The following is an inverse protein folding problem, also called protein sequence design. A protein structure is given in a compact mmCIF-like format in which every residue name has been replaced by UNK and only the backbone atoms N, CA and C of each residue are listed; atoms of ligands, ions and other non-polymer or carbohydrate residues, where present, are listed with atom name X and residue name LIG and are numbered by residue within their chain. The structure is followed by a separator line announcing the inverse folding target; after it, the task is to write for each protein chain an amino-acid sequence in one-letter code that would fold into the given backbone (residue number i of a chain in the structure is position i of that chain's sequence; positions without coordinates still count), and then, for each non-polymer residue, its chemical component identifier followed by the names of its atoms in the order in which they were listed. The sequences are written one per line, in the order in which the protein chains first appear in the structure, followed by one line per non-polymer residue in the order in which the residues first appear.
data_IF_911300104886
#
_entry.id   IF_911300104886
#
_cell.length_a   1.000
_cell.length_b   1.000
_cell.length_c   1.000
_cell.angle_alpha   90.00
_cell.angle_beta   90.00
_cell.angle_gamma   90.00
#
_symmetry.space_group_name_H-M   'P 1'
#
loop_
_entity.id
_entity.type
_entity.pdbx_description
1 polymer ?
#
# COMPACT_ATOMS: atom_id res chain seq x y z
N UNK A 1 -12.84 -1.55 1.69
CA UNK A 1 -11.65 -0.80 0.96
C UNK A 1 -11.74 -0.87 -0.31
N UNK A 2 -11.40 0.69 -0.94
CA UNK A 2 -11.27 1.00 -2.44
C UNK A 2 -9.77 1.26 -2.30
N UNK A 3 -9.28 1.23 -3.52
CA UNK A 3 -7.98 1.30 -3.92
C UNK A 3 -7.82 1.53 -5.25
N UNK A 4 -7.43 2.93 -6.15
CA UNK A 4 -6.91 3.22 -7.36
C UNK A 4 -5.58 4.42 -7.33
N UNK A 5 -5.26 4.02 -8.89
CA UNK A 5 -4.16 5.29 -9.25
C UNK A 5 -4.42 5.95 -9.45
N UNK A 6 -3.81 7.08 -8.28
CA UNK A 6 -4.50 8.66 -8.76
C UNK A 6 -3.58 9.02 -9.71
N UNK A 7 -2.27 8.95 -10.18
CA UNK A 7 -1.40 9.51 -10.99
C UNK A 7 0.13 8.18 -10.50
N UNK A 8 0.85 8.50 -11.82
CA UNK A 8 2.08 7.68 -11.96
C UNK A 8 2.93 8.50 -13.02
N UNK A 9 4.38 8.24 -12.62
CA UNK A 9 5.35 8.89 -13.59
C UNK A 9 5.29 8.45 -14.98
N UNK A 10 4.86 8.96 -15.58
CA UNK A 10 4.47 8.77 -17.37
C UNK A 10 5.91 8.09 -18.15
N UNK A 11 5.46 7.40 -18.48
CA UNK A 11 6.49 6.38 -19.30
C UNK A 11 7.73 5.49 -18.33
N UNK A 12 7.17 5.31 -17.00
CA UNK A 12 7.84 5.05 -15.64
C UNK A 12 9.18 4.06 -16.49
N UNK A 13 8.80 2.84 -16.91
CA UNK A 13 9.60 1.93 -17.36
C UNK A 13 11.11 2.73 -18.03
N UNK A 14 10.57 3.35 -19.35
CA UNK A 14 10.98 4.08 -20.08
C UNK A 14 12.21 4.58 -19.37
N UNK A 15 11.76 5.61 -18.61
CA UNK A 15 12.43 6.67 -17.42
C UNK A 15 13.82 5.98 -16.76
N UNK A 16 13.77 4.60 -15.92
CA UNK A 16 14.08 4.00 -15.14
C UNK A 16 14.96 3.07 -16.07
N UNK A 17 14.53 2.68 -17.48
CA UNK A 17 15.64 2.27 -17.58
C UNK A 17 16.48 3.20 -18.67
N UNK A 18 16.61 4.70 -18.99
CA UNK A 18 17.24 5.29 -19.36
C UNK A 18 17.91 5.63 -18.34
N UNK A 19 17.72 5.88 -17.07
CA UNK A 19 18.46 6.12 -15.64
C UNK A 19 19.68 5.40 -15.39
N UNK A 20 19.10 4.36 -15.71
CA UNK A 20 19.90 3.14 -15.77
C UNK A 20 20.96 2.94 -16.54
N UNK A 21 20.83 2.94 -17.94
CA UNK A 21 21.89 2.97 -19.29
C UNK A 21 22.75 4.63 -19.05
N UNK A 22 21.76 5.76 -18.24
CA UNK A 22 23.24 6.32 -18.09
C UNK A 22 24.33 6.43 -17.31
N UNK A 23 24.07 5.35 -16.65
CA UNK A 23 25.19 4.93 -15.20
C UNK A 23 26.40 3.70 -15.79
N UNK A 24 26.17 4.00 -17.18
CA UNK A 24 26.95 3.00 -18.31
C UNK A 24 27.55 3.37 -19.78
N UNK A 25 26.74 4.45 -20.02
CA UNK A 25 26.87 4.92 -21.12
C UNK A 25 27.97 6.14 -21.20
N UNK A 26 28.79 6.48 -22.29
CA UNK A 26 29.22 7.71 -22.52
C UNK A 26 28.69 8.26 -23.68
N UNK A 27 27.53 7.75 -23.90
CA UNK A 27 26.85 8.83 -24.38
C UNK A 27 26.47 9.96 -24.30
N UNK A 28 25.82 11.00 -24.98
CA UNK A 28 25.56 12.29 -24.20
C UNK A 28 23.65 12.13 -23.88
N UNK A 29 23.01 13.07 -23.09
CA UNK A 29 21.99 12.75 -22.60
C UNK A 29 20.99 12.73 -23.58
N UNK A 30 20.94 13.61 -24.52
CA UNK A 30 20.33 13.59 -25.89
C UNK A 30 19.94 12.47 -26.68
N UNK A 31 21.22 11.64 -26.95
CA UNK A 31 21.28 10.28 -26.90
C UNK A 31 20.80 9.23 -26.45
N UNK A 32 20.43 9.47 -25.14
CA UNK A 32 20.25 8.20 -24.16
C UNK A 32 18.71 7.89 -24.35
N UNK A 33 18.88 6.64 -24.68
CA UNK A 33 17.30 5.98 -25.36
C UNK A 33 17.09 5.54 -26.42
N UNK A 34 17.90 6.36 -27.05
CA UNK A 34 17.70 6.81 -28.88
C UNK A 34 17.83 4.98 -29.21
N UNK A 35 17.26 4.37 -30.12
CA UNK A 35 17.56 3.38 -30.72
C UNK A 35 16.70 2.26 -30.13
N UNK A 36 16.31 2.27 -28.81
CA UNK A 36 15.62 1.24 -27.80
C UNK A 36 14.11 1.11 -27.48
N UNK A 37 13.68 0.34 -28.19
CA UNK A 37 12.00 -0.12 -27.81
C UNK A 37 11.73 -0.45 -26.26
N UNK A 38 10.20 -0.51 -26.20
CA UNK A 38 9.36 -1.04 -24.50
C UNK A 38 10.62 -2.56 -24.34
N UNK A 39 10.72 -3.16 -25.44
CA UNK A 39 11.50 -4.91 -25.39
C UNK A 39 13.17 -4.62 -24.51
N UNK A 40 13.07 -3.19 -24.61
CA UNK A 40 14.91 -3.27 -24.50
C UNK A 40 14.91 -2.50 -22.94
N UNK A 41 13.98 -1.80 -22.84
CA UNK A 41 13.68 -1.23 -21.20
C UNK A 41 13.20 -2.09 -20.40
N UNK A 42 12.22 -3.35 -20.99
CA UNK A 42 11.94 -3.97 -19.82
C UNK A 42 13.32 -4.97 -19.73
N UNK A 43 14.47 -5.41 -20.54
CA UNK A 43 15.52 -6.20 -20.44
C UNK A 43 16.32 -5.21 -19.54
N UNK A 44 16.42 -4.38 -19.76
CA UNK A 44 17.32 -3.21 -18.63
C UNK A 44 17.00 -2.89 -17.58
N UNK A 45 15.60 -3.30 -17.35
CA UNK A 45 15.13 -3.62 -15.77
C UNK A 45 15.01 -4.35 -15.25
N UNK A 46 14.88 -5.74 -16.17
CA UNK A 46 15.27 -6.84 -15.51
C UNK A 46 16.94 -7.25 -14.92
N UNK A 47 18.00 -6.77 -15.83
CA UNK A 47 18.90 -6.70 -15.41
C UNK A 47 19.14 -6.28 -14.22
N UNK A 48 19.06 -4.34 -14.07
CA UNK A 48 18.69 -4.06 -12.73
C UNK A 48 18.07 -4.23 -11.43
N UNK A 49 17.22 -5.22 -11.61
CA UNK A 49 16.58 -5.85 -10.43
C UNK A 49 17.69 -6.80 -10.04
N UNK A 50 18.09 -8.24 -10.67
CA UNK A 50 18.96 -9.13 -10.78
C UNK A 50 20.24 -8.26 -10.05
N UNK A 51 20.99 -7.54 -10.82
CA UNK A 51 21.74 -6.98 -10.03
C UNK A 51 21.91 -6.17 -8.65
N UNK A 52 20.57 -5.84 -8.41
CA UNK A 52 19.84 -5.05 -6.92
C UNK A 52 20.28 -3.69 -7.35
N UNK A 53 20.78 -2.62 -8.06
CA UNK A 53 20.80 -1.65 -8.25
C UNK A 53 19.30 -0.68 -8.31
N UNK A 54 18.65 -0.90 -7.27
CA UNK A 54 18.06 -0.31 -6.48
C UNK A 54 17.48 1.13 -7.25
N UNK A 55 18.31 2.04 -7.16
CA UNK A 55 18.51 3.35 -6.61
C UNK A 55 17.80 3.95 -7.78
N UNK A 56 17.65 3.46 -9.03
CA UNK A 56 17.46 3.85 -10.71
C UNK A 56 16.02 4.03 -10.44
N UNK A 57 15.41 3.14 -9.50
CA UNK A 57 13.86 2.82 -9.56
C UNK A 57 13.02 3.95 -8.63
N UNK A 58 14.28 4.89 -7.93
CA UNK A 58 13.34 5.82 -7.38
C UNK A 58 13.01 7.22 -8.00
N UNK A 59 12.65 7.19 -9.36
CA UNK A 59 12.65 7.95 -9.79
C UNK A 59 11.35 7.84 -10.88
N UNK A 60 10.84 6.17 -10.31
CA UNK A 60 9.41 6.18 -10.85
C UNK A 60 8.64 6.59 -9.55
N UNK A 61 7.50 7.43 -9.53
CA UNK A 61 6.49 7.57 -8.24
C UNK A 61 5.27 7.16 -8.47
N UNK A 62 4.29 6.75 -7.67
CA UNK A 62 3.27 6.21 -7.81
C UNK A 62 2.14 6.95 -6.45
N UNK A 63 1.59 7.31 -6.99
CA UNK A 63 -0.11 8.18 -6.07
C UNK A 63 -1.05 7.53 -6.23
N UNK A 64 -1.88 6.64 -4.82
CA UNK A 64 -2.80 6.20 -4.64
C UNK A 64 -3.70 6.93 -3.75
N UNK A 65 -5.51 6.56 -4.40
CA UNK A 65 -5.88 7.10 -3.40
C UNK A 65 -6.80 5.42 -2.62
N UNK A 66 -6.48 6.06 -1.30
CA UNK A 66 -7.33 4.64 -0.46
C UNK A 66 -8.47 5.30 0.40
N UNK A 67 -9.09 4.03 0.21
CA UNK A 67 -10.50 4.84 1.07
C UNK A 67 -11.24 3.41 1.80
N UNK A 68 -11.84 3.73 2.95
CA UNK A 68 -13.07 2.77 3.78
C UNK A 68 -10.94 1.57 3.88
N UNK A 69 -10.48 2.29 5.00
CA UNK A 69 -9.26 1.59 5.46
C UNK A 69 -9.75 1.99 7.11
N UNK A 70 -9.36 1.12 7.85
CA UNK A 70 -9.10 1.42 9.65
C UNK A 70 -7.88 2.17 9.63
N UNK A 71 -7.90 3.10 10.61
CA UNK A 71 -6.89 3.94 11.64
C UNK A 71 -6.02 2.65 11.75
N UNK A 72 -6.23 1.51 12.17
CA UNK A 72 -5.11 0.49 12.89
C UNK A 72 -4.35 0.07 11.21
N UNK A 73 -4.68 0.19 10.18
CA UNK A 73 -4.02 -0.04 8.93
C UNK A 73 -3.60 1.13 8.68
N UNK A 74 -3.56 2.37 8.88
CA UNK A 74 -2.78 3.53 8.54
C UNK A 74 -2.09 4.02 9.54
N UNK A 75 -2.38 3.18 10.76
CA UNK A 75 -1.02 3.44 11.73
C UNK A 75 0.10 2.68 11.46
N UNK A 76 0.38 1.52 10.71
CA UNK A 76 1.52 0.49 10.42
C UNK A 76 1.66 1.07 8.87
N UNK A 77 1.17 1.40 8.16
CA UNK A 77 1.30 2.07 6.61
C UNK A 77 2.15 3.82 7.07
N UNK A 78 2.01 4.46 7.54
CA UNK A 78 2.87 5.54 7.88
C UNK A 78 4.29 5.09 8.23
N UNK A 79 4.28 3.72 8.92
CA UNK A 79 5.65 3.81 8.97
C UNK A 79 6.49 3.08 8.12
N UNK A 80 6.59 3.25 7.08
CA UNK A 80 7.22 3.58 5.48
C UNK A 80 7.36 4.72 5.44
N UNK A 81 8.75 5.13 5.65
CA UNK A 81 8.88 6.71 5.88
C UNK A 81 9.53 7.31 4.34
N UNK A 82 9.94 6.32 3.62
CA UNK A 82 10.22 7.10 2.15
C UNK A 82 8.91 7.28 1.47
N UNK A 83 7.56 7.59 1.45
CA UNK A 83 6.51 7.69 1.42
C UNK A 83 5.80 9.20 1.79
N UNK A 84 4.97 9.61 0.92
CA UNK A 84 4.05 10.99 1.65
C UNK A 84 2.60 10.50 1.82
N UNK A 85 2.30 11.30 2.32
CA UNK A 85 1.04 10.93 3.23
C UNK A 85 -0.05 11.93 2.76
N UNK A 86 -1.24 12.18 2.54
CA UNK A 86 -2.24 13.04 2.95
C UNK A 86 -3.59 12.39 3.35
N UNK A 87 -3.75 12.49 4.74
CA UNK A 87 -4.51 11.61 5.34
C UNK A 87 -5.97 12.10 5.77
N UNK A 88 -7.24 12.34 5.80
CA UNK A 88 -8.44 12.96 6.27
C UNK A 88 -8.33 12.86 7.85
N UNK A 89 -8.14 14.09 8.29
CA UNK A 89 -7.82 14.49 9.76
C UNK A 89 -9.39 14.75 10.23
N UNK A 90 -9.31 13.70 11.39
CA UNK A 90 -10.18 13.76 12.66
C UNK A 90 -10.48 14.88 13.68
N UNK A 91 -9.74 15.93 12.99
CA UNK A 91 -9.63 17.47 13.93
C UNK A 91 -10.64 18.21 13.04
N UNK A 92 -10.70 17.87 12.03
CA UNK A 92 -11.00 18.77 10.85
C UNK A 92 -12.65 17.95 10.47
N UNK A 93 -12.40 17.18 9.97
CA UNK A 93 -13.56 15.91 9.37
C UNK A 93 -14.53 15.63 10.72
N UNK A 94 -15.61 16.39 11.27
CA UNK A 94 -16.43 16.07 12.34
C UNK A 94 -17.33 14.49 11.43
N UNK A 95 -17.66 13.82 12.55
CA UNK A 95 -18.41 12.19 12.70
C UNK A 95 -19.87 12.62 13.07
N UNK A 96 -20.17 13.85 13.31
CA UNK A 96 -21.56 14.39 13.64
C UNK A 96 -22.43 13.09 12.90
N UNK A 97 -22.70 13.06 11.45
CA UNK A 97 -23.45 11.92 11.19
C UNK A 97 -22.87 10.52 11.26
N UNK A 98 -22.22 10.06 12.55
CA UNK A 98 -21.71 9.04 12.49
C UNK A 98 -20.42 8.29 11.93
N UNK A 99 -19.74 7.38 11.99
CA UNK A 99 -18.73 7.01 11.32
C UNK A 99 -18.71 5.49 11.02
N UNK A 100 -18.40 5.40 9.75
CA UNK A 100 -18.02 3.78 9.46
C UNK A 100 -17.02 3.16 9.76
N UNK A 101 -17.18 2.03 9.71
CA UNK A 101 -15.41 1.17 11.01
C UNK A 101 -15.22 0.05 9.70
N UNK A 102 -14.10 -1.00 10.25
CA UNK A 102 -13.79 -2.01 9.58
C UNK A 102 -14.43 -2.94 10.43
N UNK A 103 -14.59 -4.23 9.82
CA UNK A 103 -15.02 -5.18 11.10
C UNK A 103 -13.93 -6.60 10.72
N UNK A 104 -13.24 -6.84 11.47
CA UNK A 104 -12.50 -7.84 12.09
C UNK A 104 -13.08 -9.32 11.41
N UNK A 105 -12.27 -9.90 10.50
CA UNK A 105 -13.15 -10.89 10.15
C UNK A 105 -13.06 -12.10 11.40
N UNK A 106 -12.58 -12.27 12.07
CA UNK A 106 -12.61 -13.01 13.42
C UNK A 106 -13.97 -13.05 13.88
N UNK A 107 -14.25 -11.53 14.21
CA UNK A 107 -15.71 -11.41 14.61
C UNK A 107 -16.59 -11.05 14.10
N UNK A 108 -16.30 -11.10 12.36
CA UNK A 108 -17.35 -11.21 11.18
C UNK A 108 -17.92 -12.49 11.32
N UNK A 109 -17.18 -13.56 11.43
CA UNK A 109 -17.33 -15.03 11.45
C UNK A 109 -18.19 -15.53 12.20
N UNK A 110 -18.84 -14.61 13.69
CA UNK A 110 -19.25 -15.10 14.61
C UNK A 110 -20.28 -14.34 14.77
N UNK A 111 -21.80 -14.76 14.30
CA UNK A 111 -23.10 -14.02 14.35
C UNK A 111 -23.22 -13.36 16.19
N UNK A 112 -22.81 -13.83 16.68
CA UNK A 112 -23.13 -13.10 18.33
C UNK A 112 -22.05 -12.14 18.54
N UNK A 113 -20.83 -12.43 17.72
CA UNK A 113 -20.02 -11.30 18.77
C UNK A 113 -20.20 -9.49 17.69
N UNK A 114 -20.45 -10.40 16.08
CA UNK A 114 -20.41 -9.02 15.24
C UNK A 114 -22.04 -8.51 15.61
N UNK A 115 -23.05 -8.30 15.70
CA UNK A 115 -23.95 -8.04 16.72
C UNK A 115 -23.54 -6.80 17.89
N UNK A 116 -23.08 -7.41 18.69
CA UNK A 116 -22.52 -6.72 19.60
C UNK A 116 -21.45 -5.73 18.87
N UNK A 117 -20.64 -6.15 18.42
CA UNK A 117 -19.80 -5.04 17.81
C UNK A 117 -20.05 -4.10 17.20
N UNK A 118 -21.50 -4.19 16.41
CA UNK A 118 -22.31 -3.49 15.80
C UNK A 118 -22.90 -2.22 17.05
N UNK A 119 -23.28 -3.09 17.67
CA UNK A 119 -24.29 -1.90 18.79
C UNK A 119 -23.21 -1.20 19.62
N UNK A 120 -22.16 -1.82 19.89
CA UNK A 120 -20.86 -0.72 20.39
C UNK A 120 -20.43 0.29 19.62
N UNK A 121 -20.32 0.09 18.64
CA UNK A 121 -20.13 1.12 17.51
C UNK A 121 -21.23 2.12 17.32
N UNK A 122 -22.68 1.76 17.48
CA UNK A 122 -23.61 2.88 17.54
C UNK A 122 -23.44 3.47 18.58
N UNK A 123 -23.21 2.89 19.81
CA UNK A 123 -23.14 3.54 21.45
C UNK A 123 -21.81 4.61 20.92
N UNK A 124 -20.37 4.11 20.36
CA UNK A 124 -19.52 5.04 20.49
C UNK A 124 -19.71 6.43 19.43
N UNK A 125 -20.91 6.06 18.53
CA UNK A 125 -21.22 7.45 17.62
C UNK A 125 -22.32 8.04 18.10
N UNK A 126 -22.98 7.69 19.30
CA UNK A 126 -24.28 8.46 19.94
C UNK A 126 -23.02 9.28 21.19
N UNK A 127 -22.20 8.44 21.75
CA UNK A 127 -21.30 9.39 22.46
C UNK A 127 -20.29 10.21 22.29
N UNK A 128 -20.25 10.43 20.81
CA UNK A 128 -19.02 11.35 19.87
C UNK A 128 -20.39 12.14 19.99
N UNK A 129 -21.75 12.49 19.45
CA UNK A 129 -22.06 13.25 19.23
C UNK A 129 -22.78 14.17 20.91
N UNK A 130 -22.97 13.22 21.67
CA UNK A 130 -23.18 13.71 22.90
C UNK A 130 -21.79 14.54 23.27
N UNK A 131 -20.41 14.48 23.08
CA UNK A 131 -19.69 15.50 23.62
C UNK A 131 -19.35 16.79 22.78
N UNK A 132 -20.06 16.45 21.26
CA UNK A 132 -19.98 17.50 20.32
C UNK A 132 -21.13 18.41 20.70
N UNK A 133 -22.41 18.13 20.87
CA UNK A 133 -23.83 18.79 21.64
C UNK A 133 -23.19 19.35 22.96
N UNK A 134 -22.47 19.23 23.92
CA UNK A 134 -22.02 19.86 25.31
C UNK A 134 -20.66 20.74 24.13
N UNK A 135 -20.34 21.27 23.16
CA UNK A 135 -19.47 21.61 23.01
C UNK A 135 -18.18 21.40 22.61
N UNK A 136 -17.61 20.24 23.42
CA UNK A 136 -16.40 19.04 23.32
C UNK A 136 -16.06 19.28 21.55
N UNK A 137 -14.60 20.23 21.53
CA UNK A 137 -14.41 19.80 19.78
C UNK A 137 -13.82 18.91 19.43
N UNK A 138 -13.96 18.61 18.06
CA UNK A 138 -14.08 17.20 17.70
C UNK A 138 -12.20 16.53 17.54
N UNK A 139 -11.15 17.77 17.90
CA UNK A 139 -10.48 17.11 18.15
C UNK A 139 -10.16 16.67 19.44
N UNK A 140 -11.09 16.54 20.74
CA UNK A 140 -10.83 16.08 21.81
C UNK A 140 -11.95 14.95 21.10
N UNK A 141 -13.51 15.06 21.27
CA UNK A 141 -14.61 14.05 20.96
C UNK A 141 -13.85 12.67 20.68
N UNK A 142 -12.59 13.00 19.18
CA UNK A 142 -12.29 11.89 19.17
C UNK A 142 -12.02 10.76 19.36
N UNK A 143 -11.26 10.94 21.04
CA UNK A 143 -10.50 10.10 21.65
C UNK A 143 -11.31 8.55 21.78
N UNK A 144 -12.82 8.91 21.96
CA UNK A 144 -13.64 7.83 21.79
C UNK A 144 -13.82 6.79 20.54
N UNK A 145 -12.91 7.40 19.15
CA UNK A 145 -13.53 6.63 17.81
C UNK A 145 -12.47 5.66 18.29
N UNK A 146 -12.91 4.22 17.70
CA UNK A 146 -11.76 3.23 17.89
C UNK A 146 -10.73 3.03 16.75
N UNK A 147 -9.94 2.45 16.82
CA UNK A 147 -9.16 1.49 15.55
C UNK A 147 -9.85 1.29 14.62
N UNK A 148 -10.68 0.82 14.61
CA UNK A 148 -11.62 0.31 13.33
C UNK A 148 -11.97 1.67 12.87
N UNK A 149 -12.11 2.70 13.30
CA UNK A 149 -13.19 4.17 12.18
C UNK A 149 -11.95 3.95 11.11
N UNK A 150 -13.07 4.15 9.92
CA UNK A 150 -12.34 4.41 8.28
C UNK A 150 -11.74 5.59 8.54
N UNK A 151 -11.13 5.47 7.60
CA UNK A 151 -10.48 6.92 7.13
C UNK A 151 -10.08 6.76 5.30
N UNK A 152 -9.61 7.95 4.66
CA UNK A 152 -9.14 7.60 3.60
C UNK A 152 -7.50 8.73 3.67
N UNK A 153 -6.71 8.02 2.68
CA UNK A 153 -5.65 9.08 2.61
C UNK A 153 -5.30 8.39 0.59
N UNK A 154 -4.56 9.49 0.88
CA UNK A 154 -3.70 9.43 -0.64
C UNK A 154 -1.89 9.47 -0.07
N UNK A 155 -1.74 8.20 -0.76
CA UNK A 155 -0.34 7.94 -0.06
C UNK A 155 0.67 8.11 -1.67
N UNK A 156 1.74 8.27 -1.64
CA UNK A 156 2.52 8.32 -2.53
C UNK A 156 4.15 7.29 -2.36
N UNK A 157 4.25 6.81 -3.42
CA UNK A 157 5.75 6.05 -3.17
C UNK A 157 6.15 6.18 -4.51
N UNK A 158 7.61 6.05 -4.70
CA UNK A 158 8.50 5.34 -5.51
C UNK A 158 8.34 4.26 -5.54
N UNK A 159 9.13 3.71 -6.99
CA UNK A 159 8.71 2.12 -7.25
C UNK A 159 10.05 1.73 -6.26
N UNK A 160 11.05 2.09 -6.07
CA UNK A 160 11.74 1.15 -4.90
C UNK A 160 10.81 0.88 -3.53
N UNK A 161 10.25 2.02 -2.94
CA UNK A 161 9.65 1.60 -1.85
C UNK A 161 8.46 0.80 -1.92
N UNK A 162 7.79 0.68 -3.33
CA UNK A 162 6.41 -0.08 -3.21
C UNK A 162 7.10 -1.37 -3.10
N UNK A 163 8.24 -1.60 -3.83
CA UNK A 163 8.96 -3.32 -3.67
C UNK A 163 9.42 -3.36 -2.45
N UNK A 164 9.67 -2.37 -1.61
CA UNK A 164 9.89 -2.90 -0.40
C UNK A 164 8.74 -3.07 0.64
N UNK A 165 7.94 -2.28 0.39
CA UNK A 165 6.26 -2.45 0.83
C UNK A 165 5.56 -3.61 0.57
N UNK A 166 5.44 -4.06 -0.78
CA UNK A 166 5.15 -4.84 -1.14
C UNK A 166 5.32 -5.93 -0.34
N UNK A 167 7.29 -6.25 -0.28
CA UNK A 167 7.96 -7.19 0.02
C UNK A 167 7.61 -7.45 1.22
N UNK A 168 7.28 -6.45 2.52
CA UNK A 168 6.68 -6.71 3.71
C UNK A 168 5.47 -7.01 4.09
N UNK A 169 4.74 -6.16 3.20
CA UNK A 169 3.20 -5.94 3.56
C UNK A 169 2.31 -7.27 3.06
N UNK A 170 2.62 -7.53 1.96
CA UNK A 170 2.14 -9.06 1.00
C UNK A 170 2.28 -10.36 2.05
N UNK A 171 2.87 -10.18 2.74
CA UNK A 171 3.33 -11.60 3.80
C UNK A 171 2.11 -11.82 4.80
N UNK A 172 1.96 -13.09 4.66
CA UNK A 172 1.16 -14.07 5.26
C UNK A 172 0.80 -13.71 6.77
N UNK A 173 2.36 -13.03 7.80
CA UNK A 173 2.08 -12.87 8.63
C UNK A 173 1.82 -11.11 9.09
N UNK A 174 1.30 -10.56 7.83
CA UNK A 174 1.33 -9.15 7.98
C UNK A 174 -0.45 -9.29 8.38
N UNK A 175 -0.71 -8.61 9.23
CA UNK A 175 -2.21 -7.93 9.69
C UNK A 175 -3.00 -8.30 7.67
N UNK A 176 -4.41 -8.96 8.04
CA UNK A 176 -5.21 -8.95 6.74
C UNK A 176 -5.16 -7.85 6.36
N UNK A 177 -5.52 -6.65 6.97
CA UNK A 177 -6.08 -5.52 5.72
C UNK A 177 -5.18 -5.11 5.49
N UNK A 178 -3.45 -4.81 6.08
CA UNK A 178 -2.82 -4.03 5.13
C UNK A 178 -2.19 -4.73 4.23
N UNK A 179 -2.38 -6.45 4.52
CA UNK A 179 -2.16 -7.18 3.74
C UNK A 179 -2.80 -6.59 1.94
N UNK A 180 -3.87 -7.07 2.62
CA UNK A 180 -5.24 -6.72 1.50
C UNK A 180 -5.03 -5.29 0.55
N UNK A 181 -4.33 -4.57 0.75
CA UNK A 181 -3.91 -3.00 1.11
C UNK A 181 -2.72 -3.06 -0.38
N UNK A 182 -1.87 -3.95 0.70
CA UNK A 182 -0.66 -4.02 -0.54
C UNK A 182 -0.66 -4.79 -1.81
N UNK A 183 -1.56 -5.52 -1.66
CA UNK A 183 -1.86 -6.81 -2.91
C UNK A 183 -2.84 -5.63 -3.33
N UNK A 184 -3.73 -5.27 -3.19
CA UNK A 184 -4.22 -3.90 -4.61
C UNK A 184 -3.76 -3.30 -5.24
N UNK A 185 -2.48 -2.75 -4.11
CA UNK A 185 -1.85 -1.30 -4.34
C UNK A 185 -0.29 -1.99 -5.52
N UNK A 186 -0.31 -3.68 -5.53
CA UNK A 186 0.71 -3.78 -6.41
C UNK A 186 -0.40 -4.39 -7.88
N UNK A 187 -1.53 -4.81 -7.60
CA UNK A 187 -2.35 -4.77 -8.53
C UNK A 187 -2.20 -3.78 -9.84
N UNK A 188 -2.39 -2.68 -9.09
CA UNK A 188 -2.82 -1.24 -9.82
C UNK A 188 -1.42 -0.99 -10.11
N UNK A 189 -0.45 -1.18 -9.62
CA UNK A 189 0.88 -1.21 -10.01
C UNK A 189 1.23 -1.50 -11.32
N UNK A 190 1.14 -3.05 -11.14
CA UNK A 190 1.20 -3.96 -12.61
C UNK A 190 0.49 -3.18 -13.85
N UNK A 191 -0.51 -3.22 -13.36
CA UNK A 191 -1.46 -2.71 -15.01
C UNK A 191 -0.31 -1.32 -15.81
N UNK A 192 0.09 -0.27 -14.96
CA UNK A 192 1.10 0.63 -15.62
C UNK A 192 2.28 1.05 -15.67
N UNK A 193 2.91 -0.12 -15.25
CA UNK A 193 4.14 -0.82 -15.30
C UNK A 193 5.09 -2.20 -14.71
N UNK A 194 4.29 -2.92 -15.39
CA UNK A 194 4.81 -4.71 -15.59
C UNK A 194 5.79 -4.50 -15.49
N UNK A 195 6.96 -4.32 -15.52
CA UNK A 195 8.25 -5.08 -15.56
C UNK A 195 9.06 -3.99 -14.42
N UNK A 196 8.38 -2.69 -14.08
CA UNK A 196 8.93 -2.15 -12.60
C UNK A 196 8.73 -3.38 -11.47
N UNK A 197 7.57 -4.10 -11.75
CA UNK A 197 6.69 -5.00 -10.50
C UNK A 197 6.71 -6.19 -10.91
N UNK A 198 7.85 -6.81 -11.68
CA UNK A 198 7.82 -7.87 -11.88
C UNK A 198 8.41 -8.50 -10.96
N UNK A 199 7.88 -9.91 -10.49
CA UNK A 199 8.09 -10.75 -9.34
C UNK A 199 7.91 -9.69 -7.67
N UNK A 200 7.52 -8.68 -8.47
CA UNK A 200 7.24 -7.86 -6.80
C UNK A 200 6.06 -8.65 -5.83
N UNK A 201 5.76 -8.86 -4.63
CA UNK A 201 5.08 -9.35 -3.88
C UNK A 201 5.67 -9.93 -2.64
N UNK A 202 5.56 -10.51 -1.75
CA UNK A 202 5.97 -11.26 -0.23
C UNK A 202 7.54 -11.78 -0.72
N UNK A 203 8.51 -11.65 0.40
CA UNK A 203 9.82 -11.79 0.22
C UNK A 203 9.76 -13.17 0.13
N UNK A 204 9.23 -14.03 -0.05
CA UNK A 204 9.04 -15.61 -0.07
C UNK A 204 8.58 -16.32 -1.50
N UNK A 205 8.33 -15.06 -2.06
CA UNK A 205 8.38 -15.30 -3.87
C UNK A 205 9.73 -15.56 -4.21
N UNK A 206 10.76 -14.97 -4.11
CA UNK A 206 11.89 -15.57 -4.57
C UNK A 206 13.22 -16.12 -3.61
N UNK A 207 12.93 -16.93 -3.28
CA UNK A 207 13.43 -17.73 -2.36
C UNK A 207 13.11 -17.87 -1.21
N UNK A 208 13.79 -18.67 -0.09
CA UNK A 208 13.18 -19.29 0.95
C UNK A 208 12.71 -18.17 1.87
N UNK A 209 11.87 -18.30 2.56
CA UNK A 209 10.67 -17.80 3.56
C UNK A 209 11.77 -16.56 4.58
N UNK A 210 11.79 -15.39 4.58
CA UNK A 210 12.80 -14.62 4.91
C UNK A 210 12.53 -14.29 6.65
N UNK A 211 11.42 -15.19 6.79
CA UNK A 211 11.20 -14.92 8.17
C UNK A 211 12.03 -16.01 8.98
N UNK A 212 12.74 -17.30 8.21
CA UNK A 212 13.05 -18.48 9.02
C UNK A 212 11.91 -19.04 10.00
N UNK A 213 12.29 -19.19 10.96
CA UNK A 213 11.73 -20.06 11.78
C UNK A 213 10.46 -19.54 12.20
N UNK A 214 10.19 -18.14 11.70
CA UNK A 214 8.68 -17.68 12.17
C UNK A 214 8.08 -17.46 10.92
N UNK A 215 8.36 -18.48 9.69
CA UNK A 215 7.50 -18.95 8.57
C UNK A 215 6.50 -19.47 8.90
N UNK A 216 5.34 -18.77 7.90
CA UNK A 216 3.77 -19.51 8.21
C UNK A 216 3.71 -20.61 7.31
N UNK A 217 4.29 -21.29 6.72
CA UNK A 217 4.89 -22.48 6.23
C UNK A 217 3.99 -22.66 4.79
N UNK A 218 3.52 -21.41 4.22
CA UNK A 218 2.79 -21.62 2.84
C UNK A 218 3.21 -21.30 2.06
N UNK A 219 4.68 -20.89 1.64
CA UNK A 219 5.39 -19.95 0.86
C UNK A 219 4.79 -20.59 -0.48
N UNK A 220 4.87 -22.11 -0.60
CA UNK A 220 4.39 -22.53 -1.93
C UNK A 220 2.93 -22.09 -2.37
N UNK A 221 2.10 -22.11 -1.18
CA UNK A 221 0.66 -21.18 -1.65
C UNK A 221 0.92 -19.78 -1.86
N UNK A 222 1.68 -19.10 -1.43
CA UNK A 222 1.67 -17.64 -1.93
C UNK A 222 2.41 -17.58 -3.47
N UNK A 223 3.87 -18.78 -3.33
CA UNK A 223 3.83 -18.17 -4.82
C UNK A 223 3.11 -18.75 -6.00
N UNK A 224 1.98 -19.95 -5.90
CA UNK A 224 0.89 -20.41 -6.73
C UNK A 224 -0.31 -18.81 -7.31
N UNK A 225 -0.42 -18.29 -5.65
CA UNK A 225 -1.44 -16.83 -5.56
C UNK A 225 -0.66 -16.06 -6.49
N UNK A 226 0.30 -15.37 -6.08
CA UNK A 226 1.14 -14.35 -6.79
C UNK A 226 1.47 -14.62 -8.46
N UNK A 227 1.10 -15.62 -8.98
CA UNK A 227 1.09 -16.14 -10.08
C UNK A 227 1.10 -15.65 -10.87
N UNK A 228 -0.53 -15.73 -11.09
CA UNK A 228 -1.99 -15.56 -11.49
C UNK A 228 -2.13 -13.92 -10.89
N UNK A 229 -1.14 -12.88 -10.26
CA UNK A 229 -1.75 -11.82 -10.18
C UNK A 229 -0.71 -10.41 -10.94
#
# INVERSE_FOLDING_TARGET
MLVFLLSFTPEAERLVANAARLCYSAADGQALGLGFGPDDDRKMIAKVLALGHHGVLEHAVFSFMVEGVSRALTHQLVRHRLASFAQQSQRYVAFDDGFTYEVPPAIAERSDLVARYIDEMGRLAALYNEFRAAGVSAEDARFILPNAAHTRLVVTMNARELRHFFRLRCCRRSQWEIRGLAVRMLQESKKVAPALFENAGPGCLVGPCPEGQMSCGEAAAVRREFSSL
#
